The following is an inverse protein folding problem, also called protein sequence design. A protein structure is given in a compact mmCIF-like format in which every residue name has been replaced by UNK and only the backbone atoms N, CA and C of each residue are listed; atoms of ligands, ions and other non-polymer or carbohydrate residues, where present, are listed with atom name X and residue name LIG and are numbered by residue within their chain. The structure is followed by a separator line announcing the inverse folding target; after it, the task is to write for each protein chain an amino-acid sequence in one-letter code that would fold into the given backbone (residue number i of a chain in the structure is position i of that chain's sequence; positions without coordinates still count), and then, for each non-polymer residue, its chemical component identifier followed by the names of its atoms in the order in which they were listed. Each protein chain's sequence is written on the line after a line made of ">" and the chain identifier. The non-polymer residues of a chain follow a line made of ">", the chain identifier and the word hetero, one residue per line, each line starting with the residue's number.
data_IF_960904374296
#
_entry.id   IF_960904374296
#
_cell.length_a   1.000
_cell.length_b   1.000
_cell.length_c   1.000
_cell.angle_alpha   90.00
_cell.angle_beta   90.00
_cell.angle_gamma   90.00
#
_symmetry.space_group_name_H-M   'P 1'
#
loop_
_entity.id
_entity.type
_entity.pdbx_description
1 polymer ?
#
# COMPACT_ATOMS: atom_id res chain seq x y z
N UNK A 1 0.97 24.14 -14.48
CA UNK A 1 1.79 23.40 -13.14
C UNK A 1 0.86 22.03 -13.03
N UNK A 2 -0.30 21.82 -12.71
CA UNK A 2 -1.18 20.74 -11.80
C UNK A 2 -0.97 19.77 -12.83
N UNK A 3 -1.02 20.07 -14.05
CA UNK A 3 -1.22 18.73 -14.99
C UNK A 3 0.12 17.65 -15.37
N UNK A 4 1.14 18.93 -15.20
CA UNK A 4 2.03 18.24 -15.68
C UNK A 4 2.88 17.47 -14.59
N UNK A 5 2.57 18.29 -13.50
CA UNK A 5 2.86 17.09 -12.17
C UNK A 5 2.36 15.85 -11.88
N UNK A 6 1.36 15.58 -12.40
CA UNK A 6 0.09 14.84 -12.43
C UNK A 6 0.54 13.78 -12.90
N UNK A 7 0.73 14.30 -14.63
CA UNK A 7 0.86 13.21 -15.65
C UNK A 7 2.46 12.39 -15.08
N UNK A 8 3.57 13.39 -14.81
CA UNK A 8 5.11 12.81 -14.22
C UNK A 8 4.50 12.05 -13.26
N UNK A 9 4.15 12.17 -12.45
CA UNK A 9 3.27 11.22 -11.26
C UNK A 9 2.97 9.84 -11.40
N UNK A 10 1.85 9.90 -12.66
CA UNK A 10 1.20 8.67 -13.15
C UNK A 10 2.34 8.18 -13.60
N UNK A 11 3.13 8.62 -14.79
CA UNK A 11 4.50 7.99 -15.76
C UNK A 11 4.90 7.45 -14.72
N UNK A 12 5.97 7.53 -13.66
CA UNK A 12 6.61 7.26 -12.43
C UNK A 12 6.18 5.86 -11.97
N UNK A 13 4.85 6.19 -11.54
CA UNK A 13 4.38 4.78 -11.36
C UNK A 13 3.70 3.77 -11.84
N UNK A 14 3.25 4.53 -12.89
CA UNK A 14 3.16 2.91 -14.26
C UNK A 14 4.30 2.56 -14.54
N UNK A 15 5.51 3.03 -14.95
CA UNK A 15 7.06 2.46 -14.81
C UNK A 15 7.68 1.83 -13.41
N UNK A 16 6.87 1.91 -12.67
CA UNK A 16 7.22 1.02 -11.43
C UNK A 16 6.19 0.06 -10.92
N UNK A 17 5.34 -0.09 -11.85
CA UNK A 17 3.92 -1.16 -11.84
C UNK A 17 3.21 -1.05 -10.88
N UNK A 18 2.93 0.31 -10.72
CA UNK A 18 2.37 0.88 -9.39
C UNK A 18 1.01 1.22 -10.01
N UNK A 19 0.07 0.59 -10.35
CA UNK A 19 -1.50 1.18 -10.69
C UNK A 19 -2.59 1.45 -10.41
N UNK A 20 -3.05 2.84 -10.33
CA UNK A 20 -4.67 3.43 -9.87
C UNK A 20 -5.32 3.38 -10.35
N UNK A 21 -6.63 2.76 -10.13
CA UNK A 21 -8.28 2.61 -10.69
C UNK A 21 -8.44 4.10 -10.81
N UNK A 22 -8.56 4.77 -9.88
CA UNK A 22 -8.81 6.45 -9.51
C UNK A 22 -7.90 7.11 -9.49
N UNK A 23 -7.33 8.14 -10.34
CA UNK A 23 -7.05 9.27 -9.76
C UNK A 23 -8.02 10.41 -8.95
N UNK A 24 -7.98 10.37 -7.47
CA UNK A 24 -8.83 11.63 -7.46
C UNK A 24 -8.50 12.76 -7.04
N UNK A 25 -9.02 13.62 -7.62
CA UNK A 25 -8.93 14.92 -7.58
C UNK A 25 -10.04 15.67 -6.66
N UNK A 26 -8.79 16.09 -5.42
CA UNK A 26 -10.04 16.67 -4.33
C UNK A 26 -10.65 18.19 -4.36
N UNK A 27 -10.13 18.63 -6.06
CA UNK A 27 -11.17 20.27 -6.83
C UNK A 27 -12.41 19.41 -6.93
N UNK A 28 -12.77 18.17 -7.26
CA UNK A 28 -13.60 17.42 -7.97
C UNK A 28 -15.05 17.64 -6.17
N UNK A 29 -14.59 17.35 -4.64
CA UNK A 29 -14.98 17.68 -3.90
C UNK A 29 -15.94 18.70 -3.77
N UNK A 30 -15.32 19.81 -4.28
CA UNK A 30 -15.90 21.22 -4.13
C UNK A 30 -16.71 21.39 -5.56
N UNK A 31 -16.28 20.70 -6.47
CA UNK A 31 -17.29 21.15 -7.65
C UNK A 31 -18.45 20.28 -7.82
N UNK A 32 -18.48 19.31 -7.25
CA UNK A 32 -19.90 18.20 -7.06
C UNK A 32 -20.10 18.65 -5.60
N UNK A 33 -20.23 19.39 -4.99
CA UNK A 33 -21.02 19.61 -3.87
C UNK A 33 -20.94 18.54 -2.39
N UNK A 34 -19.63 17.67 -2.78
CA UNK A 34 -19.72 16.56 -1.72
C UNK A 34 -18.88 16.95 -0.38
N UNK A 35 -18.27 18.39 -0.39
CA UNK A 35 -18.03 18.81 1.05
C UNK A 35 -19.60 18.98 1.71
N UNK A 36 -20.36 19.94 1.27
CA UNK A 36 -21.63 20.56 1.67
C UNK A 36 -22.48 18.80 2.25
N UNK A 37 -22.54 17.96 1.21
CA UNK A 37 -23.32 16.56 1.75
C UNK A 37 -22.08 15.87 2.72
N UNK A 38 -20.87 15.74 2.46
CA UNK A 38 -20.00 15.30 3.62
C UNK A 38 -20.84 16.43 4.98
N UNK A 39 -20.85 17.70 5.04
CA UNK A 39 -20.90 18.66 6.37
C UNK A 39 -22.57 17.82 6.85
N UNK A 40 -23.95 17.74 5.65
CA UNK A 40 -24.76 17.31 6.36
C UNK A 40 -24.98 16.37 6.65
N UNK A 41 -24.07 15.41 6.15
CA UNK A 41 -23.96 13.94 7.11
C UNK A 41 -23.46 13.99 8.71
N UNK A 42 -22.53 14.64 8.63
CA UNK A 42 -22.26 15.19 9.94
C UNK A 42 -23.45 15.68 10.73
N UNK A 43 -23.62 16.81 10.59
CA UNK A 43 -24.73 17.61 11.36
C UNK A 43 -26.03 16.02 11.76
N UNK A 44 -26.39 15.27 10.43
CA UNK A 44 -27.57 14.54 10.49
C UNK A 44 -27.09 13.09 11.67
N UNK A 45 -25.62 13.43 12.38
CA UNK A 45 -25.46 12.07 13.28
C UNK A 45 -25.65 13.14 15.12
N UNK A 46 -25.45 14.66 14.55
CA UNK A 46 -25.03 15.08 15.92
C UNK A 46 -23.70 15.72 16.81
N UNK A 47 -22.89 15.14 15.65
CA UNK A 47 -21.32 15.46 16.64
C UNK A 47 -20.85 17.19 15.95
N UNK A 48 -21.68 18.23 15.33
CA UNK A 48 -21.51 19.34 14.97
C UNK A 48 -21.95 20.13 15.73
N UNK A 49 -21.36 21.45 16.40
CA UNK A 49 -21.55 22.28 16.58
C UNK A 49 -20.80 23.89 16.43
N UNK A 50 -21.48 24.42 17.05
CA UNK A 50 -21.35 25.86 16.21
C UNK A 50 -21.05 26.77 17.91
N UNK A 51 -19.08 27.34 17.93
CA UNK A 51 -18.47 27.72 19.35
C UNK A 51 -17.84 28.94 18.54
N UNK A 52 -17.73 29.91 19.31
CA UNK A 52 -17.39 31.56 18.80
C UNK A 52 -17.24 31.84 17.48
N UNK A 53 -18.14 31.58 16.96
CA UNK A 53 -18.50 32.04 15.44
C UNK A 53 -17.52 30.76 14.55
N UNK A 54 -17.44 29.71 14.70
CA UNK A 54 -16.61 28.63 14.06
C UNK A 54 -17.57 27.50 14.46
N UNK A 55 -17.56 26.73 13.39
CA UNK A 55 -18.23 25.24 13.25
C UNK A 55 -17.33 24.06 13.87
N UNK A 56 -17.68 22.96 14.73
CA UNK A 56 -17.03 22.15 15.36
C UNK A 56 -17.28 21.11 14.90
N UNK A 57 -16.38 20.24 14.80
CA UNK A 57 -16.52 18.92 15.25
C UNK A 57 -15.94 17.62 16.29
N UNK A 58 -17.14 17.42 16.90
CA UNK A 58 -16.70 16.57 18.14
C UNK A 58 -15.96 15.17 18.20
N UNK A 59 -15.12 15.56 18.05
CA UNK A 59 -13.67 14.40 17.69
C UNK A 59 -13.61 13.77 19.12
N UNK A 60 -13.40 14.30 20.02
CA UNK A 60 -13.86 14.01 21.65
C UNK A 60 -13.93 12.74 22.06
N UNK A 61 -15.44 12.50 21.43
CA UNK A 61 -16.38 11.78 21.83
C UNK A 61 -16.34 10.74 21.22
N UNK A 62 -14.74 10.33 20.47
CA UNK A 62 -14.20 9.26 19.60
C UNK A 62 -12.46 9.22 19.76
N UNK A 63 -12.09 9.26 20.92
CA UNK A 63 -11.03 9.40 21.24
C UNK A 63 -9.77 10.32 20.29
N UNK A 64 -10.28 11.31 19.74
CA UNK A 64 -9.69 12.61 19.10
C UNK A 64 -8.90 13.41 20.54
N UNK A 65 -8.11 13.44 20.55
CA UNK A 65 -7.09 14.73 21.81
C UNK A 65 -7.80 16.14 22.01
N UNK A 66 -8.83 16.41 20.65
CA UNK A 66 -9.24 17.67 21.17
C UNK A 66 -10.45 17.74 19.78
N UNK A 67 -11.08 18.61 20.16
CA UNK A 67 -12.51 19.09 18.88
C UNK A 67 -11.69 19.51 17.46
N UNK A 68 -12.55 19.39 16.84
CA UNK A 68 -11.59 20.34 15.00
C UNK A 68 -12.77 21.06 14.61
N UNK A 69 -12.10 22.41 14.11
CA UNK A 69 -12.69 23.37 13.82
C UNK A 69 -13.02 22.69 11.84
N UNK A 70 -14.05 22.18 11.28
CA UNK A 70 -14.69 22.49 10.05
C UNK A 70 -14.55 23.58 9.53
N UNK A 71 -15.31 24.65 10.04
CA UNK A 71 -15.54 26.12 8.86
C UNK A 71 -14.72 26.97 10.26
N UNK A 72 -13.93 27.80 9.94
CA UNK A 72 -13.39 28.92 10.50
C UNK A 72 -14.51 29.93 10.80
N UNK A 73 -14.18 30.85 11.90
CA UNK A 73 -15.02 32.47 11.99
C UNK A 73 -15.25 33.35 10.83
N UNK A 74 -14.04 32.76 10.15
CA UNK A 74 -14.22 34.08 8.57
C UNK A 74 -14.92 33.35 7.56
N UNK A 75 -15.52 32.34 8.16
CA UNK A 75 -16.73 31.21 7.10
C UNK A 75 -15.72 30.55 6.20
N UNK A 76 -14.13 30.52 5.98
CA UNK A 76 -13.63 29.79 5.30
C UNK A 76 -13.41 27.99 5.65
N UNK A 77 -13.68 27.44 5.20
CA UNK A 77 -13.20 25.61 5.33
C UNK A 77 -11.68 25.63 5.66
N UNK A 78 -11.29 24.51 6.86
CA UNK A 78 -10.28 24.30 7.31
C UNK A 78 -10.22 23.01 5.96
N UNK A 79 -8.74 22.52 6.01
CA UNK A 79 -8.28 21.15 5.62
C UNK A 79 -9.09 20.06 5.87
N UNK A 80 -9.07 19.84 7.39
CA UNK A 80 -9.71 19.17 7.86
C UNK A 80 -11.06 18.48 7.72
N UNK A 81 -11.92 19.82 7.51
CA UNK A 81 -13.03 19.55 6.38
C UNK A 81 -13.58 18.89 5.23
N UNK A 82 -12.23 19.25 4.17
CA UNK A 82 -12.13 18.75 2.78
C UNK A 82 -11.57 17.21 3.29
N UNK A 83 -10.99 16.55 4.31
CA UNK A 83 -10.34 15.07 4.62
C UNK A 83 -11.64 14.63 5.40
N UNK A 84 -12.70 15.22 5.89
CA UNK A 84 -13.95 14.49 6.47
C UNK A 84 -14.92 14.30 5.50
N UNK A 85 -14.93 15.54 4.35
CA UNK A 85 -15.89 15.00 3.22
C UNK A 85 -15.07 14.43 2.17
N UNK A 86 -14.14 13.90 2.44
CA UNK A 86 -13.09 13.22 1.08
C UNK A 86 -13.76 11.58 1.73
N UNK A 87 -13.61 11.32 3.10
CA UNK A 87 -14.02 9.89 3.80
C UNK A 87 -15.43 9.73 3.35
N UNK A 88 -16.53 10.18 3.91
CA UNK A 88 -17.58 10.41 3.38
C UNK A 88 -17.89 9.82 1.73
N UNK A 89 -17.12 10.68 1.21
CA UNK A 89 -17.30 10.48 -0.27
C UNK A 89 -16.95 8.86 -1.08
N UNK A 90 -15.79 8.63 -0.23
CA UNK A 90 -15.31 7.46 -0.37
C UNK A 90 -16.23 6.65 -0.33
N UNK A 91 -16.89 6.39 1.21
CA UNK A 91 -18.08 5.77 2.04
C UNK A 91 -19.68 5.32 0.88
N UNK A 92 -19.52 6.88 -0.09
CA UNK A 92 -20.59 6.91 -0.54
C UNK A 92 -20.29 6.09 -2.25
N UNK A 93 -19.53 5.86 -2.54
CA UNK A 93 -18.56 5.54 -3.68
C UNK A 93 -18.80 3.50 -3.46
N UNK A 94 -19.15 3.20 -2.39
CA UNK A 94 -19.49 2.08 -2.14
C UNK A 94 -18.32 1.10 -1.20
N UNK A 95 -17.43 1.76 -1.01
CA UNK A 95 -16.23 0.67 0.03
C UNK A 95 -17.15 0.69 1.18
N UNK A 96 -16.53 -0.57 1.68
CA UNK A 96 -16.99 -1.07 2.79
C UNK A 96 -16.06 -0.46 4.20
N UNK A 97 -14.41 -0.63 3.36
CA UNK A 97 -12.94 0.02 4.13
C UNK A 97 -12.40 0.45 3.44
N UNK A 98 -12.25 1.89 4.38
CA UNK A 98 -11.78 2.67 3.68
C UNK A 98 -10.11 2.93 3.79
N UNK A 99 -8.86 2.16 3.31
CA UNK A 99 -7.87 2.23 3.65
C UNK A 99 -6.67 3.58 3.44
N UNK A 100 -6.05 3.90 4.80
CA UNK A 100 -5.16 5.01 4.61
C UNK A 100 -3.87 4.62 4.70
N UNK A 101 -3.03 4.94 3.41
CA UNK A 101 -1.35 4.69 4.11
C UNK A 101 -1.03 5.92 4.25
N UNK A 102 -0.52 6.29 5.43
CA UNK A 102 0.58 7.24 5.84
C UNK A 102 1.69 7.39 6.00
N UNK A 103 2.59 8.61 6.38
CA UNK A 103 4.02 8.78 6.29
C UNK A 103 3.96 8.61 8.04
N UNK A 104 5.35 8.03 8.63
CA UNK A 104 5.26 8.13 9.87
C UNK A 104 4.67 9.46 10.41
N UNK A 105 5.16 10.69 10.05
CA UNK A 105 5.00 12.10 10.25
C UNK A 105 3.47 12.45 10.83
N UNK A 106 2.55 11.67 10.14
CA UNK A 106 1.11 11.65 10.15
C UNK A 106 0.71 10.84 11.26
N UNK A 107 1.35 10.09 12.26
CA UNK A 107 0.92 9.40 13.07
C UNK A 107 -0.01 9.90 14.55
N UNK A 108 0.08 11.11 14.51
CA UNK A 108 -0.79 11.64 15.09
C UNK A 108 -2.59 11.95 14.40
N UNK A 109 -2.85 11.64 13.26
CA UNK A 109 -3.57 11.42 12.39
C UNK A 109 -4.70 10.59 12.80
N UNK A 110 -3.91 9.46 12.83
CA UNK A 110 -4.57 7.77 12.99
C UNK A 110 -6.02 8.29 13.88
N UNK A 111 -5.89 8.70 15.41
CA UNK A 111 -7.07 9.00 16.17
C UNK A 111 -8.31 9.92 15.34
N UNK A 112 -7.30 11.20 14.33
CA UNK A 112 -8.52 11.95 14.04
C UNK A 112 -9.40 11.00 12.88
N UNK A 113 -8.56 10.32 12.27
CA UNK A 113 -9.34 9.81 11.22
C UNK A 113 -10.59 9.30 11.42
N UNK A 114 -9.82 7.94 12.54
CA UNK A 114 -10.85 7.38 13.49
C UNK A 114 -12.39 7.73 13.53
N UNK A 115 -11.96 8.95 14.06
CA UNK A 115 -12.81 10.02 14.71
C UNK A 115 -13.69 10.24 13.63
N UNK A 116 -13.26 11.00 12.64
CA UNK A 116 -13.81 11.11 11.79
C UNK A 116 -15.27 9.97 11.11
N UNK A 117 -14.67 9.29 10.85
CA UNK A 117 -15.46 7.62 11.00
C UNK A 117 -16.54 7.73 11.49
N UNK A 118 -16.28 7.36 12.88
CA UNK A 118 -17.31 7.02 14.05
C UNK A 118 -18.08 8.56 13.76
N UNK A 119 -18.00 9.83 13.83
CA UNK A 119 -18.97 10.91 13.04
C UNK A 119 -19.32 11.12 12.50
N UNK A 120 -19.36 10.37 11.27
CA UNK A 120 -20.07 9.91 9.95
C UNK A 120 -21.09 9.03 10.22
N UNK A 121 -20.83 8.52 11.41
CA UNK A 121 -21.79 7.19 11.72
C UNK A 121 -21.31 5.47 11.16
N UNK A 122 -20.33 5.38 11.34
CA UNK A 122 -19.54 4.34 10.55
C UNK A 122 -18.53 3.73 11.68
N UNK A 123 -18.37 2.16 11.95
CA UNK A 123 -17.44 1.42 12.99
C UNK A 123 -16.10 1.91 12.58
N UNK A 124 -15.27 2.98 13.56
CA UNK A 124 -13.60 2.88 13.19
C UNK A 124 -13.07 1.62 13.40
N UNK A 125 -13.80 0.72 13.88
CA UNK A 125 -13.14 -0.95 13.82
C UNK A 125 -12.82 -1.39 12.16
N UNK A 126 -14.26 -1.35 11.63
CA UNK A 126 -14.60 -1.78 10.76
C UNK A 126 -14.43 -1.21 9.48
N UNK A 127 -14.49 0.30 9.11
CA UNK A 127 -15.28 0.76 7.47
C UNK A 127 -13.87 1.67 7.68
N UNK A 128 -12.71 2.16 8.48
CA UNK A 128 -11.35 2.56 8.47
C UNK A 128 -10.24 1.93 8.71
N UNK A 129 -9.44 1.85 8.06
CA UNK A 129 -8.03 1.37 8.52
C UNK A 129 -7.29 2.26 8.54
N UNK A 130 -6.02 2.61 9.11
CA UNK A 130 -4.74 3.35 8.75
C UNK A 130 -3.48 2.82 9.14
N UNK A 131 -2.51 2.53 7.81
CA UNK A 131 -1.29 2.41 8.16
C UNK A 131 -0.45 3.14 8.12
N UNK A 132 0.34 3.20 8.84
CA UNK A 132 1.58 3.93 9.02
C UNK A 132 3.10 3.56 7.83
N UNK A 133 3.02 3.79 7.16
CA UNK A 133 4.61 3.52 6.40
C UNK A 133 6.08 4.22 7.30
N UNK A 134 6.99 3.62 7.90
CA UNK A 134 8.11 4.23 8.08
C UNK A 134 8.70 4.85 6.99
N UNK A 135 9.95 5.97 7.28
CA UNK A 135 11.03 5.92 6.40
C UNK A 135 11.62 4.88 5.89
N UNK A 136 12.31 5.09 4.41
CA UNK A 136 13.39 4.26 3.73
C UNK A 136 14.24 5.47 4.12
N UNK A 137 15.48 4.13 4.29
CA UNK A 137 16.94 4.73 3.68
C UNK A 137 17.48 4.24 3.28
N UNK A 138 18.60 4.90 2.44
CA UNK A 138 19.35 4.32 1.28
C UNK A 138 20.77 4.58 1.96
N UNK A 139 21.73 3.62 1.21
CA UNK A 139 22.52 3.30 1.52
C UNK A 139 23.84 3.35 -0.08
N UNK A 140 24.88 3.84 -0.52
CA UNK A 140 25.66 3.45 -1.73
C UNK A 140 27.09 4.01 -1.04
N UNK A 141 28.04 3.25 -1.49
CA UNK A 141 29.10 3.08 -1.12
C UNK A 141 29.58 2.79 0.14
N UNK A 142 28.79 1.97 1.12
CA UNK A 142 29.10 1.99 2.71
C UNK A 142 28.44 3.61 3.70
N UNK A 143 27.74 4.61 2.90
CA UNK A 143 27.43 5.66 3.27
C UNK A 143 26.00 5.49 3.32
N UNK A 144 25.32 6.31 3.79
CA UNK A 144 23.98 6.62 4.42
C UNK A 144 23.81 7.44 2.99
N UNK A 145 23.51 7.85 1.79
CA UNK A 145 22.58 8.63 1.01
C UNK A 145 21.51 9.87 1.75
N UNK A 146 21.93 10.80 1.97
CA UNK A 146 21.21 11.82 2.74
C UNK A 146 20.36 12.68 2.02
N UNK A 147 18.92 12.44 1.79
CA UNK A 147 18.06 13.09 1.92
C UNK A 147 18.30 14.56 1.57
N UNK A 148 18.40 15.70 1.24
CA UNK A 148 18.03 17.29 1.87
C UNK A 148 17.51 17.68 0.68
N UNK A 149 16.28 18.26 0.72
CA UNK A 149 15.71 19.09 0.30
C UNK A 149 15.88 20.49 -0.28
N UNK A 150 16.96 21.09 0.73
CA UNK A 150 17.62 22.36 0.55
C UNK A 150 18.76 22.35 -0.49
N UNK A 151 20.12 20.93 -0.20
CA UNK A 151 21.03 20.56 -0.59
C UNK A 151 20.61 20.61 -2.42
N UNK A 152 19.54 19.99 -2.92
CA UNK A 152 18.93 19.22 -4.22
C UNK A 152 18.98 18.12 -3.76
N UNK A 153 19.62 17.20 -2.85
CA UNK A 153 19.94 16.15 -3.12
C UNK A 153 18.81 15.23 -2.81
N UNK A 154 18.28 14.77 -3.80
CA UNK A 154 16.30 14.35 -3.55
C UNK A 154 16.76 13.17 -4.37
N UNK A 155 16.92 11.89 -3.95
CA UNK A 155 16.84 10.51 -4.78
C UNK A 155 14.98 10.44 -5.02
N UNK A 156 14.50 10.63 -5.85
CA UNK A 156 13.63 10.21 -6.69
C UNK A 156 13.06 8.68 -7.01
N UNK A 157 11.96 8.46 -6.88
CA UNK A 157 11.54 6.64 -7.28
C UNK A 157 12.42 6.50 -9.10
N UNK A 158 12.50 7.45 -9.25
CA UNK A 158 12.77 7.50 -10.95
C UNK A 158 14.09 6.69 -10.39
N UNK A 159 15.04 7.85 -10.05
CA UNK A 159 16.54 7.37 -9.74
C UNK A 159 16.65 6.38 -8.72
N UNK A 160 15.90 5.88 -8.17
CA UNK A 160 16.14 4.55 -7.32
C UNK A 160 15.72 3.39 -8.61
N UNK A 161 14.97 3.37 -9.33
CA UNK A 161 14.72 2.21 -10.62
C UNK A 161 15.22 2.43 -11.32
N UNK A 162 16.21 3.45 -12.18
CA UNK A 162 17.42 3.96 -12.90
C UNK A 162 18.91 2.63 -11.83
N UNK A 163 18.92 3.49 -10.73
CA UNK A 163 20.08 2.11 -9.86
C UNK A 163 19.95 0.96 -9.75
N UNK A 164 18.82 0.64 -9.69
CA UNK A 164 18.88 -0.78 -9.11
C UNK A 164 17.70 -1.60 -9.99
N UNK A 165 17.01 -1.15 -10.71
CA UNK A 165 16.11 -1.74 -11.50
C UNK A 165 14.46 -1.99 -11.00
N UNK A 166 13.63 -2.48 -11.59
CA UNK A 166 12.14 -1.82 -11.17
C UNK A 166 11.94 -3.01 -10.26
N UNK A 167 12.55 -4.41 -10.67
CA UNK A 167 12.07 -5.90 -9.44
C UNK A 167 12.72 -5.81 -8.45
N UNK A 168 14.29 -4.99 -8.74
CA UNK A 168 15.12 -5.25 -7.05
C UNK A 168 14.27 -4.18 -6.50
N UNK A 169 14.12 -2.78 -7.18
CA UNK A 169 13.28 -1.60 -5.96
C UNK A 169 11.63 -2.15 -5.32
N UNK A 170 10.90 -2.80 -5.92
CA UNK A 170 9.68 -3.13 -5.56
C UNK A 170 9.68 -4.42 -4.48
N UNK A 171 10.83 -5.54 -4.51
CA UNK A 171 10.94 -6.68 -4.19
C UNK A 171 11.24 -6.10 -2.66
N UNK A 172 12.65 -5.24 -2.60
CA UNK A 172 13.23 -4.81 -1.54
C UNK A 172 11.95 -3.92 -0.71
N UNK A 173 11.34 -2.99 -1.47
CA UNK A 173 9.99 -2.48 -0.55
C UNK A 173 9.08 -3.51 0.03
N UNK A 174 8.42 -4.28 -0.57
CA UNK A 174 7.23 -5.29 -0.51
C UNK A 174 8.02 -5.71 0.62
N UNK A 175 9.30 -6.80 0.84
CA UNK A 175 9.97 -7.31 1.27
C UNK A 175 9.51 -7.65 3.07
N UNK A 176 9.61 -6.32 3.86
CA UNK A 176 9.63 -5.73 5.29
C UNK A 176 8.35 -5.19 5.30
N UNK A 177 7.55 -5.26 7.10
CA UNK A 177 6.21 -4.46 6.98
C UNK A 177 6.93 -3.04 7.01
N UNK A 178 5.30 -2.64 6.48
CA UNK A 178 5.47 -1.06 6.15
C UNK A 178 5.85 -0.08 7.17
N UNK A 179 5.82 -0.59 8.87
CA UNK A 179 5.62 0.40 9.86
C UNK A 179 7.06 -0.14 10.16
N UNK A 180 8.27 -1.05 9.54
CA UNK A 180 9.47 -1.34 9.86
C UNK A 180 10.56 -0.35 9.38
N UNK A 181 11.23 0.63 9.68
CA UNK A 181 12.31 1.69 9.31
C UNK A 181 13.22 -0.19 8.15
N UNK A 182 13.42 1.01 6.99
CA UNK A 182 14.00 0.09 5.71
C UNK A 182 15.18 1.03 5.97
N UNK A 183 16.46 0.21 5.30
CA UNK A 183 17.88 0.31 5.17
C UNK A 183 17.76 -0.24 3.91
N UNK A 184 17.93 0.69 2.22
CA UNK A 184 17.76 -0.40 1.00
C UNK A 184 20.03 -0.15 0.82
N UNK A 185 20.54 -0.82 0.95
CA UNK A 185 21.80 -0.95 0.13
C UNK A 185 21.75 -1.11 -1.07
N UNK A 186 22.26 0.25 -2.37
CA UNK A 186 21.88 0.12 -3.63
C UNK A 186 23.21 -0.91 -4.41
N UNK A 187 24.02 -0.93 -3.78
CA UNK A 187 25.15 -1.38 -4.46
C UNK A 187 24.75 -3.21 -4.33
N UNK A 188 24.35 -3.48 -3.77
CA UNK A 188 23.90 -5.15 -3.12
C UNK A 188 22.55 -5.03 -3.99
N UNK A 189 21.07 -4.29 -4.38
CA UNK A 189 20.35 -4.10 -5.15
C UNK A 189 21.23 -4.28 -6.24
N UNK A 190 21.99 -3.64 -6.81
CA UNK A 190 22.19 -3.38 -8.12
C UNK A 190 22.94 -4.84 -8.55
N UNK A 191 23.64 -5.51 -7.79
CA UNK A 191 24.61 -6.46 -8.04
C UNK A 191 23.78 -7.59 -8.68
N UNK A 192 24.10 -8.60 -9.61
CA UNK A 192 23.74 -9.68 -9.83
C UNK A 192 24.22 -10.95 -9.42
N UNK A 193 23.57 -10.97 -7.88
CA UNK A 193 24.72 -12.30 -7.12
C UNK A 193 23.33 -12.63 -5.78
N UNK A 194 23.91 -13.81 -5.50
CA UNK A 194 22.94 -14.45 -4.67
C UNK A 194 22.95 -14.10 -3.49
N UNK A 195 23.61 -13.34 -3.22
CA UNK A 195 23.28 -12.07 -2.10
C UNK A 195 22.33 -11.07 -2.38
N UNK A 196 22.25 -11.02 -3.70
CA UNK A 196 20.83 -10.17 -3.79
C UNK A 196 19.89 -11.06 -3.85
N UNK A 197 18.63 -10.38 -3.00
CA UNK A 197 17.64 -11.38 -2.56
C UNK A 197 16.03 -11.27 -3.60
N UNK A 198 16.64 -10.23 -4.88
CA UNK A 198 15.45 -10.18 -5.91
C UNK A 198 16.27 -11.47 -6.74
N UNK A 199 17.72 -10.90 -7.34
CA UNK A 199 18.34 -12.28 -7.99
C UNK A 199 18.31 -14.03 -7.37
N UNK A 200 18.52 -13.56 -5.74
CA UNK A 200 18.23 -15.26 -5.62
C UNK A 200 16.49 -16.01 -5.90
N UNK A 201 15.69 -14.91 -6.05
CA UNK A 201 14.22 -15.33 -6.31
C UNK A 201 13.87 -15.99 -7.85
N UNK A 202 14.84 -15.07 -8.76
CA UNK A 202 14.20 -14.99 -10.07
C UNK A 202 15.66 -16.34 -10.57
N UNK A 203 16.88 -16.11 -9.99
CA UNK A 203 17.34 -17.47 -10.53
C UNK A 203 16.32 -18.97 -10.12
N UNK A 204 15.86 -19.01 -9.07
CA UNK A 204 15.08 -20.06 -8.38
C UNK A 204 13.60 -20.24 -9.64
N UNK A 205 12.73 -19.09 -10.05
CA UNK A 205 12.00 -19.06 -10.50
C UNK A 205 12.50 -20.04 -11.86
N UNK A 206 13.41 -19.34 -12.74
CA UNK A 206 14.04 -19.78 -13.89
C UNK A 206 14.77 -21.19 -14.33
N UNK A 207 15.25 -21.40 -13.22
CA UNK A 207 15.28 -22.78 -12.71
C UNK A 207 14.49 -23.99 -12.76
N UNK A 208 13.13 -23.47 -12.07
CA UNK A 208 11.80 -24.59 -12.11
C UNK A 208 11.17 -24.20 -13.34
N UNK A 209 11.68 -23.55 -13.82
CA UNK A 209 10.71 -22.87 -15.45
C UNK A 209 11.37 -23.71 -15.96
N UNK A 210 12.96 -24.20 -16.25
CA UNK A 210 13.45 -24.66 -17.56
C UNK A 210 13.55 -26.15 -16.92
N UNK A 211 13.26 -26.79 -15.55
CA UNK A 211 13.24 -27.86 -15.30
C UNK A 211 11.19 -28.62 -16.13
N UNK A 212 10.85 -27.85 -16.00
CA UNK A 212 9.18 -27.93 -16.86
C UNK A 212 9.05 -27.96 -18.03
N UNK A 213 10.04 -26.92 -18.71
CA UNK A 213 10.13 -26.90 -20.13
C UNK A 213 10.71 -28.46 -20.77
N UNK A 214 11.85 -28.84 -19.98
CA UNK A 214 13.18 -29.69 -20.42
C UNK A 214 12.04 -31.08 -20.71
N UNK A 215 10.89 -31.26 -19.10
CA UNK A 215 10.15 -32.21 -18.95
C UNK A 215 9.41 -32.20 -20.33
N UNK A 216 8.36 -31.34 -20.29
CA UNK A 216 7.67 -31.23 -21.65
C UNK A 216 8.71 -31.55 -23.12
N UNK A 217 9.33 -31.20 -23.28
CA UNK A 217 10.62 -31.26 -24.10
C UNK A 217 11.03 -32.72 -24.76
N UNK A 218 10.91 -33.83 -23.48
CA UNK A 218 11.44 -35.08 -22.93
C UNK A 218 9.84 -35.51 -23.43
N UNK A 219 8.43 -35.07 -23.35
CA UNK A 219 7.67 -35.60 -23.31
C UNK A 219 7.24 -36.78 -22.36
N UNK A 220 8.16 -35.88 -21.19
CA UNK A 220 7.37 -36.62 -19.93
C UNK A 220 6.38 -36.42 -19.11
N UNK A 221 5.76 -34.90 -19.17
CA UNK A 221 4.74 -33.80 -19.20
C UNK A 221 3.97 -33.47 -20.15
N UNK A 222 2.99 -33.32 -20.63
CA UNK A 222 2.19 -32.26 -21.11
C UNK A 222 3.05 -30.78 -21.11
N UNK A 223 2.83 -30.08 -22.30
CA UNK A 223 3.21 -28.47 -22.12
C UNK A 223 2.26 -27.74 -21.26
N UNK A 224 1.27 -28.21 -21.36
CA UNK A 224 -0.19 -27.52 -20.95
C UNK A 224 -0.25 -27.82 -19.92
N UNK A 225 0.01 -27.29 -18.43
CA UNK A 225 -0.17 -27.97 -16.79
C UNK A 225 -1.87 -28.44 -17.18
N UNK A 226 -2.77 -27.80 -17.82
CA UNK A 226 -4.25 -27.81 -17.71
C UNK A 226 -4.20 -28.75 -18.35
N UNK A 227 -3.48 -29.80 -18.74
CA UNK A 227 -3.44 -31.03 -19.98
C UNK A 227 -2.85 -32.42 -18.78
N UNK A 228 -2.80 -32.10 -17.29
CA UNK A 228 -1.92 -32.90 -16.80
C UNK A 228 -3.12 -33.57 -16.29
N UNK A 229 -3.32 -34.71 -15.73
CA UNK A 229 -4.17 -35.83 -15.44
C UNK A 229 -3.86 -36.32 -13.73
N UNK A 230 -3.95 -35.33 -12.96
CA UNK A 230 -3.90 -35.37 -11.51
C UNK A 230 -4.53 -37.13 -11.11
N UNK A 231 -5.33 -37.64 -11.84
CA UNK A 231 -5.56 -39.25 -11.05
C UNK A 231 -4.61 -40.18 -11.58
N UNK A 232 -4.07 -39.78 -12.76
CA UNK A 232 -2.59 -40.69 -13.41
C UNK A 232 -1.36 -40.92 -12.22
N UNK A 233 -1.38 -39.56 -11.32
CA UNK A 233 -0.27 -39.19 -10.15
C UNK A 233 -0.42 -40.77 -9.42
N UNK A 234 0.55 -41.23 -9.01
CA UNK A 234 0.75 -42.34 -7.89
C UNK A 234 1.64 -41.51 -6.57
N UNK A 235 1.07 -40.85 -5.92
CA UNK A 235 1.73 -40.73 -4.67
C UNK A 235 2.57 -41.35 -3.96
N UNK A 236 2.81 -42.87 -3.76
CA UNK A 236 3.47 -43.58 -3.44
C UNK A 236 5.13 -43.57 -3.74
N UNK A 237 5.50 -43.01 -5.05
CA UNK A 237 6.69 -42.67 -5.99
C UNK A 237 7.55 -41.61 -5.45
N UNK A 238 6.24 -40.75 -4.65
CA UNK A 238 6.95 -39.57 -3.26
C UNK A 238 7.68 -39.86 -1.98
N UNK A 239 8.87 -40.63 -1.96
CA UNK A 239 9.47 -41.16 -0.93
C UNK A 239 10.36 -40.39 -0.34
N UNK A 240 11.53 -39.30 -1.19
CA UNK A 240 11.73 -38.67 -0.36
C UNK A 240 11.86 -37.48 0.41
N UNK A 241 12.79 -37.12 1.27
CA UNK A 241 12.16 -36.54 2.40
C UNK A 241 11.74 -34.99 1.96
N UNK A 242 12.66 -34.35 1.09
CA UNK A 242 12.38 -33.38 0.14
C UNK A 242 11.34 -33.04 -0.55
N UNK A 243 10.94 -34.20 -1.12
CA UNK A 243 9.35 -34.12 -1.55
C UNK A 243 8.05 -34.19 -0.72
N UNK A 244 8.68 -34.68 0.45
CA UNK A 244 7.17 -34.16 1.49
C UNK A 244 7.01 -33.04 1.93
N UNK A 245 8.64 -32.32 2.28
CA UNK A 245 9.18 -30.49 2.66
C UNK A 245 8.20 -30.03 1.36
N UNK A 246 8.48 -30.12 0.19
CA UNK A 246 8.20 -29.58 -0.97
C UNK A 246 6.56 -29.46 -0.67
N UNK A 247 5.66 -30.43 -0.91
CA UNK A 247 4.68 -30.96 -0.76
C UNK A 247 3.58 -29.90 0.53
N UNK A 248 4.33 -29.74 1.38
CA UNK A 248 3.67 -29.24 2.72
C UNK A 248 4.11 -27.51 2.84
N UNK A 249 5.20 -27.02 1.88
CA UNK A 249 4.85 -25.58 1.64
C UNK A 249 3.82 -25.31 0.87
N UNK A 250 3.38 -26.23 -0.29
CA UNK A 250 2.95 -25.91 -1.30
C UNK A 250 1.51 -26.11 -0.84
N UNK A 251 0.97 -27.14 0.02
CA UNK A 251 -0.28 -26.81 0.79
C UNK A 251 -0.09 -26.04 1.67
N UNK A 252 0.56 -25.14 2.29
CA UNK A 252 0.54 -24.32 3.31
C UNK A 252 0.34 -22.69 2.66
N UNK A 253 0.70 -22.74 1.10
CA UNK A 253 0.93 -21.49 0.23
C UNK A 253 -0.82 -20.68 0.39
N UNK A 254 -2.04 -21.70 -0.06
CA UNK A 254 -3.24 -20.91 -0.12
C UNK A 254 -3.56 -19.84 1.22
N UNK A 255 -2.99 -20.46 2.59
CA UNK A 255 -2.88 -20.14 4.13
C UNK A 255 -1.84 -18.48 4.14
N UNK A 256 -1.11 -18.82 3.12
CA UNK A 256 0.15 -17.98 3.39
C UNK A 256 -0.46 -16.35 2.96
N UNK A 257 -0.91 -16.78 1.41
CA UNK A 257 -1.98 -15.66 0.83
C UNK A 257 -2.79 -15.13 1.75
N UNK A 258 -3.71 -16.03 2.14
CA UNK A 258 -5.27 -15.29 2.65
C UNK A 258 -4.81 -14.39 4.08
N UNK A 259 -3.65 -14.93 4.31
CA UNK A 259 -3.03 -14.41 5.83
C UNK A 259 -2.16 -12.49 5.47
N UNK A 260 -1.80 -12.92 4.03
CA UNK A 260 -1.10 -11.83 3.62
C UNK A 260 -2.04 -11.09 3.10
N UNK A 261 -2.75 -10.85 2.54
CA UNK A 261 -4.05 -10.41 2.23
C UNK A 261 -4.75 -9.79 3.31
N UNK A 262 -5.33 -10.33 4.50
CA UNK A 262 -5.91 -9.89 5.04
C UNK A 262 -5.14 -9.36 6.20
N UNK A 263 -4.23 -9.39 6.35
CA UNK A 263 -3.25 -8.37 7.52
C UNK A 263 -2.90 -7.45 6.03
N UNK A 264 -2.88 -7.07 4.37
CA UNK A 264 -1.97 -6.54 3.91
C UNK A 264 -0.37 -6.33 4.52
N UNK A 265 0.31 -7.28 4.63
CA UNK A 265 1.58 -8.02 4.33
C UNK A 265 2.14 -8.91 3.67
N UNK A 266 2.50 -8.28 2.21
CA UNK A 266 2.93 -8.88 1.19
C UNK A 266 4.43 -9.60 1.85
N UNK A 267 5.06 -9.43 2.77
CA UNK A 267 6.10 -9.90 3.22
C UNK A 267 5.99 -11.27 3.60
N UNK A 268 4.95 -11.79 4.15
CA UNK A 268 4.84 -13.25 4.73
C UNK A 268 5.12 -14.52 3.72
#
# INVERSE_FOLDING_TARGET
>A
AYALQLAQQQKVLDSFNTHFDVWYSERSLHESSAVERGFEKLVSQGHVYDQDGATWLRTTDFDDDKDRVLIKADGELTYFASDTAYYVDKRNRGFDLCIYLLGADHHGYVNRLRAVAACAGDDPNVNIEVLIGQLVKMMKGGEEVRLSKRAGNIITLEDLVDEVGVDAARYSLIRYPADSPLLLDLDLLASQTNDNPVHYVQYAHARIASVLRNAADLQIVPSDVQAWDANAFDPSLLSHEREGQLLGLLADYPRVVATAAELREPHR
#
